data_IF_383252856715
#
_entry.id   IF_383252856715
#
_cell.length_a   1.000
_cell.length_b   1.000
_cell.length_c   1.000
_cell.angle_alpha   90.00
_cell.angle_beta   90.00
_cell.angle_gamma   90.00
#
_symmetry.space_group_name_H-M   'P 1'
#
loop_
_entity.id
_entity.type
_entity.pdbx_description
1 polymer ?
#
# COMPACT_ATOMS: atom_id res chain seq x y z
N UNK A 1 -2.02 7.77 -4.49
CA UNK A 1 -0.61 7.39 -3.68
C UNK A 1 -0.69 6.89 -2.48
N UNK A 2 0.24 6.01 -2.24
CA UNK A 2 -0.19 5.55 -0.81
C UNK A 2 1.38 5.68 0.56
N UNK A 3 1.33 5.56 1.52
CA UNK A 3 2.05 5.36 2.36
C UNK A 3 1.95 4.01 3.27
N UNK A 4 3.02 3.73 3.36
CA UNK A 4 3.51 2.07 3.94
C UNK A 4 3.71 2.62 5.30
N UNK A 5 2.73 3.06 6.64
CA UNK A 5 3.05 3.06 7.56
C UNK A 5 3.19 1.99 8.74
N UNK A 6 4.32 1.47 9.12
CA UNK A 6 5.37 0.51 9.38
C UNK A 6 5.37 1.05 10.73
N UNK A 7 5.67 2.28 11.23
CA UNK A 7 6.28 2.51 12.69
C UNK A 7 5.03 3.51 13.29
N UNK A 8 3.50 3.07 12.82
CA UNK A 8 2.47 4.36 13.52
C UNK A 8 2.78 4.55 15.30
N UNK A 9 3.31 3.62 15.66
CA UNK A 9 3.66 4.29 17.33
C UNK A 9 4.67 4.81 17.90
N UNK A 10 5.40 4.94 16.84
CA UNK A 10 6.67 6.26 16.93
C UNK A 10 6.36 7.14 16.68
N UNK A 11 6.43 8.33 18.05
CA UNK A 11 5.72 9.75 17.84
C UNK A 11 6.49 10.36 16.86
N UNK A 12 7.76 10.55 16.77
CA UNK A 12 8.49 11.39 15.59
C UNK A 12 8.20 10.98 14.45
N UNK A 13 7.71 9.80 13.95
CA UNK A 13 7.09 9.48 12.68
C UNK A 13 6.13 10.09 12.54
N UNK A 14 5.37 9.99 13.67
CA UNK A 14 3.39 9.93 13.48
C UNK A 14 3.62 11.34 13.68
N UNK A 15 3.97 12.33 14.35
CA UNK A 15 3.71 14.12 13.96
C UNK A 15 4.35 14.24 12.89
N UNK A 16 5.35 13.87 11.53
CA UNK A 16 5.49 13.83 10.82
C UNK A 16 4.50 13.62 9.39
N UNK A 17 4.02 12.41 9.81
CA UNK A 17 3.17 11.73 8.88
C UNK A 17 1.60 12.42 9.37
N UNK A 18 1.47 12.44 10.13
CA UNK A 18 0.00 13.26 10.07
C UNK A 18 0.14 14.67 9.93
N UNK A 19 1.25 15.37 10.15
CA UNK A 19 1.55 16.65 9.16
C UNK A 19 1.44 16.58 7.54
N UNK A 20 2.00 15.66 7.19
CA UNK A 20 1.79 15.29 5.72
C UNK A 20 0.52 15.28 5.14
N UNK A 21 -0.16 14.28 5.73
CA UNK A 21 -1.49 13.91 5.06
C UNK A 21 -2.75 14.71 5.05
N UNK A 22 -2.49 15.60 6.51
CA UNK A 22 -3.09 17.02 6.43
C UNK A 22 -2.63 17.68 5.58
N UNK A 23 -1.58 18.15 5.23
CA UNK A 23 -1.24 19.26 3.76
C UNK A 23 -1.32 18.62 2.58
N UNK A 24 -1.95 17.34 2.38
CA UNK A 24 -2.11 16.89 0.83
C UNK A 24 -1.01 17.82 -0.52
N UNK A 25 0.51 17.82 0.07
CA UNK A 25 1.27 18.41 -1.21
C UNK A 25 0.90 18.22 -2.49
N UNK A 26 0.65 18.75 -3.26
CA UNK A 26 0.12 19.04 -4.48
C UNK A 26 -1.36 18.66 -4.86
N UNK A 27 -1.75 18.62 -3.27
CA UNK A 27 -3.01 18.38 -3.70
C UNK A 27 -3.23 16.69 -3.96
N UNK A 28 -2.28 15.95 -3.67
CA UNK A 28 -2.67 14.55 -3.40
C UNK A 28 -2.98 13.80 -2.34
N UNK A 29 -4.34 12.91 -2.46
CA UNK A 29 -4.26 12.47 -1.69
C UNK A 29 -3.85 11.23 -1.42
N UNK A 30 -3.44 10.82 -0.08
CA UNK A 30 -2.75 9.86 0.82
C UNK A 30 -3.40 8.75 1.92
N UNK A 31 -3.15 7.54 0.39
CA UNK A 31 -3.99 6.20 1.05
C UNK A 31 -2.85 5.98 2.52
N UNK A 32 -3.50 5.55 3.38
CA UNK A 32 -2.40 5.08 4.87
C UNK A 32 -2.61 3.61 4.86
N UNK A 33 -1.94 2.95 4.64
CA UNK A 33 -1.71 1.82 4.67
C UNK A 33 -0.57 1.01 5.96
N UNK A 34 -1.52 1.03 6.61
CA UNK A 34 -1.41 0.78 8.07
C UNK A 34 -1.52 -0.84 8.83
N UNK A 35 0.32 -0.75 8.90
CA UNK A 35 0.57 -2.11 9.89
C UNK A 35 -0.29 -2.42 11.22
N UNK A 36 -0.75 -3.02 11.29
CA UNK A 36 -1.45 -3.54 12.58
C UNK A 36 -0.34 -3.80 14.07
N UNK A 37 -0.96 -3.83 14.92
CA UNK A 37 0.53 -3.65 16.06
C UNK A 37 0.73 -5.56 15.89
N UNK A 38 1.95 -5.25 16.94
CA UNK A 38 2.88 -6.39 17.00
C UNK A 38 1.90 -7.34 18.80
N UNK A 39 2.21 -8.20 18.47
CA UNK A 39 2.13 -8.69 20.43
C UNK A 39 2.92 -8.03 21.19
N UNK A 40 2.76 -7.54 22.29
CA UNK A 40 3.21 -6.31 23.14
C UNK A 40 3.41 -4.72 22.69
N UNK A 41 3.16 -4.74 21.52
CA UNK A 41 2.78 -3.38 21.57
C UNK A 41 1.42 -2.47 21.40
N UNK A 42 1.51 -1.23 21.44
CA UNK A 42 0.10 -0.62 22.06
C UNK A 42 -0.73 -0.17 21.14
N UNK A 43 -2.00 -1.49 21.55
CA UNK A 43 -2.95 -1.72 20.50
C UNK A 43 -4.07 -0.45 20.43
N UNK A 44 -4.40 0.44 21.69
CA UNK A 44 -5.09 1.35 22.36
C UNK A 44 -5.01 2.38 20.97
N UNK A 45 -3.05 2.80 21.33
CA UNK A 45 -2.69 3.92 20.45
C UNK A 45 -2.13 4.00 19.07
N UNK A 46 -2.27 2.33 18.47
CA UNK A 46 -2.35 2.30 17.03
C UNK A 46 -3.87 2.29 16.71
N UNK A 47 -4.91 2.09 17.33
CA UNK A 47 -6.55 2.58 16.91
C UNK A 47 -6.59 3.73 17.26
N UNK A 48 -6.12 4.62 17.74
CA UNK A 48 -6.63 6.26 17.87
C UNK A 48 -5.74 6.60 16.20
N UNK A 49 -4.64 6.40 16.45
CA UNK A 49 -3.82 6.73 15.10
C UNK A 49 -4.25 6.49 13.82
N UNK A 50 -4.92 5.14 13.66
CA UNK A 50 -5.55 4.74 12.56
C UNK A 50 -7.33 5.50 12.37
N UNK A 51 -7.50 6.02 13.37
CA UNK A 51 -9.01 6.35 13.57
C UNK A 51 -8.47 8.12 12.97
N UNK A 52 -7.64 8.62 13.13
CA UNK A 52 -6.74 9.74 12.80
C UNK A 52 -6.52 10.12 11.50
N UNK A 53 -6.06 9.00 10.84
CA UNK A 53 -5.71 8.39 9.68
C UNK A 53 -6.86 8.31 8.50
N UNK A 54 -7.77 7.78 9.15
CA UNK A 54 -9.11 7.44 8.13
C UNK A 54 -9.76 8.69 8.46
N UNK A 55 -9.79 9.43 8.91
CA UNK A 55 -10.48 10.84 9.23
C UNK A 55 -10.12 11.96 8.14
N UNK A 56 -8.56 11.87 7.91
CA UNK A 56 -7.66 12.42 7.19
C UNK A 56 -7.54 11.88 5.56
N UNK A 57 -7.86 11.38 5.38
CA UNK A 57 -7.77 10.07 3.85
C UNK A 57 -8.22 8.60 3.65
N UNK A 58 -7.90 7.97 2.88
CA UNK A 58 -8.55 7.07 2.16
C UNK A 58 -7.03 6.02 3.38
N UNK A 59 -8.03 4.58 4.29
CA UNK A 59 -7.35 4.56 5.00
C UNK A 59 -7.17 2.46 4.34
N UNK A 60 -6.29 2.06 4.84
CA UNK A 60 -6.37 0.30 4.69
C UNK A 60 -5.11 -0.21 5.15
N UNK A 61 -4.99 -1.50 4.74
CA UNK A 61 -4.08 -2.51 5.76
C UNK A 61 -2.74 -2.84 4.79
N UNK A 62 -1.95 -3.14 5.56
CA UNK A 62 -0.90 -3.50 5.27
C UNK A 62 -0.04 -4.25 6.20
N UNK A 63 0.01 -5.90 5.72
CA UNK A 63 0.78 -6.80 6.67
C UNK A 63 1.94 -6.77 6.37
N UNK A 64 2.69 -6.97 7.88
CA UNK A 64 4.05 -7.58 7.56
C UNK A 64 3.82 -8.82 8.23
N UNK A 65 4.96 -9.59 7.57
CA UNK A 65 4.52 -11.62 7.55
C UNK A 65 4.93 -12.30 8.83
N UNK A 66 6.16 -11.80 9.52
CA UNK A 66 6.52 -12.10 10.75
C UNK A 66 6.58 -11.18 11.92
N UNK A 67 7.38 -10.03 11.66
CA UNK A 67 7.30 -9.23 12.53
C UNK A 67 7.34 -7.99 12.31
N UNK A 68 7.08 -6.65 12.61
CA UNK A 68 7.23 -5.22 12.27
C UNK A 68 8.18 -4.78 11.24
N UNK A 69 9.79 -5.48 11.80
CA UNK A 69 10.78 -5.78 10.61
C UNK A 69 10.70 -6.24 9.49
N UNK A 70 9.97 -7.20 9.61
CA UNK A 70 10.34 -8.54 8.21
C UNK A 70 8.93 -7.99 7.32
N UNK A 71 8.84 -7.69 6.41
CA UNK A 71 8.03 -7.52 4.91
C UNK A 71 7.50 -8.54 3.95
N UNK A 72 8.59 -9.65 4.50
CA UNK A 72 8.76 -10.65 3.85
C UNK A 72 8.13 -12.54 4.54
N UNK A 73 7.55 -13.19 3.83
CA UNK A 73 6.68 -14.22 4.91
C UNK A 73 8.27 -15.32 5.06
N UNK A 74 8.22 -15.45 6.25
CA UNK A 74 9.61 -16.43 6.41
C UNK A 74 8.83 -17.20 7.62
N UNK A 75 7.57 -17.60 7.79
CA UNK A 75 6.76 -18.64 8.05
C UNK A 75 5.58 -18.49 8.46
N UNK A 76 4.61 -18.99 8.35
CA UNK A 76 3.31 -19.74 9.52
C UNK A 76 2.71 -19.40 8.02
N UNK A 77 1.29 -18.98 7.76
CA UNK A 77 0.01 -18.74 6.87
C UNK A 77 0.23 -17.27 6.54
N UNK A 78 0.93 -17.07 5.32
CA UNK A 78 0.19 -15.29 4.89
C UNK A 78 -1.41 -15.05 4.87
N UNK A 79 -1.65 -15.75 4.36
CA UNK A 79 -3.41 -15.93 4.06
C UNK A 79 -4.27 -15.51 5.07
N UNK A 80 -4.49 -16.66 6.11
CA UNK A 80 -4.76 -16.94 7.82
C UNK A 80 -4.33 -15.42 8.41
N UNK A 81 -2.69 -14.83 8.03
CA UNK A 81 -2.39 -13.14 9.06
C UNK A 81 -3.51 -12.24 8.24
N UNK A 82 -3.73 -12.22 7.05
CA UNK A 82 -4.27 -11.47 6.62
C UNK A 82 -5.69 -11.37 6.88
N UNK A 83 -6.41 -12.73 6.96
CA UNK A 83 -7.77 -12.39 7.32
C UNK A 83 -7.55 -11.61 9.08
N UNK A 84 -6.67 -12.62 9.72
CA UNK A 84 -6.79 -11.99 11.12
C UNK A 84 -6.98 -10.58 11.20
N UNK A 85 -5.81 -10.17 10.84
CA UNK A 85 -5.32 -8.39 10.70
C UNK A 85 -6.58 -7.86 10.67
N UNK A 86 -7.21 -8.63 9.39
CA UNK A 86 -8.18 -7.41 8.55
C UNK A 86 -9.88 -7.32 9.81
N UNK A 87 -9.65 -8.85 10.04
CA UNK A 87 -11.08 -9.06 11.02
C UNK A 87 -10.73 -8.28 12.49
N UNK A 88 -9.67 -8.38 12.93
CA UNK A 88 -8.56 -7.39 13.95
C UNK A 88 -9.01 -5.89 13.65
N UNK A 89 -8.85 -5.40 12.71
CA UNK A 89 -9.07 -3.62 12.57
C UNK A 89 -10.90 -3.94 12.37
N UNK A 90 -11.49 -4.47 11.66
CA UNK A 90 -12.76 -4.33 11.91
C UNK A 90 -13.49 -4.31 13.23
N UNK A 91 -13.09 -5.35 13.81
CA UNK A 91 -13.49 -5.35 15.27
C UNK A 91 -13.72 -4.23 16.10
N UNK A 92 -12.12 -3.53 15.74
CA UNK A 92 -11.96 -2.08 16.69
C UNK A 92 -12.59 -0.89 15.92
N UNK A 93 -14.02 -1.42 15.10
CA UNK A 93 -14.32 -0.40 14.69
C UNK A 93 -13.58 0.45 12.99
N UNK A 94 -12.74 0.21 12.59
CA UNK A 94 -11.62 0.37 11.41
C UNK A 94 -12.22 -0.32 10.47
N UNK A 95 -12.58 0.53 9.25
CA UNK A 95 -13.18 0.04 8.10
C UNK A 95 -11.97 0.03 6.76
N UNK A 96 -10.71 -1.16 6.48
CA UNK A 96 -9.88 -0.50 5.74
C UNK A 96 -10.58 -1.20 4.47
N UNK A 97 -10.23 -0.32 3.27
CA UNK A 97 -10.37 -0.54 1.92
C UNK A 97 -9.82 -1.27 1.33
N UNK A 98 -8.83 -0.41 1.41
CA UNK A 98 -7.40 -0.69 0.40
C UNK A 98 -6.46 -2.08 1.39
N UNK A 99 -5.73 -2.92 0.54
CA UNK A 99 -4.42 -4.15 1.00
C UNK A 99 -3.29 -3.17 0.46
N UNK A 100 -2.51 -3.58 0.99
CA UNK A 100 -0.63 -4.10 0.49
C UNK A 100 -0.03 -4.81 1.12
N UNK A 101 0.12 -6.28 0.64
CA UNK A 101 0.99 -7.53 1.07
C UNK A 101 2.32 -6.40 1.60
N UNK A 102 3.28 -7.32 2.74
CA UNK A 102 4.27 -6.27 2.85
C UNK A 102 5.25 -6.82 1.87
N UNK A 103 6.32 -6.26 1.56
CA UNK A 103 7.66 -6.72 0.56
C UNK A 103 6.53 -6.77 -0.80
N UNK A 104 5.30 -6.41 -1.13
CA UNK A 104 4.60 -6.89 -2.16
C UNK A 104 4.94 -8.40 -2.66
N UNK A 105 4.51 -9.18 -1.55
CA UNK A 105 4.66 -10.47 -1.73
C UNK A 105 2.95 -10.69 -2.19
N UNK A 106 2.88 -11.75 -2.48
CA UNK A 106 1.35 -11.97 -3.09
C UNK A 106 1.03 -13.55 -3.57
N UNK A 107 0.67 -14.41 -3.10
CA UNK A 107 0.25 -15.42 -3.47
C UNK A 107 -1.37 -16.00 -3.97
N UNK A 108 -2.12 -16.69 -4.44
CA UNK A 108 -2.75 -17.15 -4.74
C UNK A 108 -3.99 -17.17 -3.10
N UNK A 109 -3.43 -17.35 -2.18
CA UNK A 109 -4.22 -17.98 -0.84
C UNK A 109 -4.20 -16.64 -0.29
N UNK A 110 -3.24 -15.61 -0.25
CA UNK A 110 -3.10 -14.37 0.10
C UNK A 110 -4.25 -13.27 -0.85
N UNK A 111 -4.38 -13.94 -1.96
CA UNK A 111 -5.11 -12.98 -2.66
C UNK A 111 -7.04 -13.41 -3.00
N UNK A 112 -6.66 -14.78 -2.25
CA UNK A 112 -8.01 -15.26 -1.97
C UNK A 112 -8.86 -14.47 -0.31
N UNK A 113 -7.86 -14.13 0.37
CA UNK A 113 -7.74 -13.64 1.65
C UNK A 113 -8.37 -12.01 1.24
N UNK A 114 -7.83 -11.50 0.58
CA UNK A 114 -8.07 -9.97 -0.07
C UNK A 114 -9.70 -10.19 -0.50
N UNK A 115 -9.76 -10.88 -1.37
CA UNK A 115 -10.95 -10.94 -1.92
C UNK A 115 -12.79 -11.49 -0.75
N UNK A 116 -12.20 -12.12 0.21
CA UNK A 116 -12.56 -12.61 1.54
C UNK A 116 -12.87 -10.73 2.07
N UNK A 117 -11.90 -10.38 2.10
CA UNK A 117 -11.80 -9.44 3.25
C UNK A 117 -12.94 -7.80 1.88
N UNK A 118 -12.72 -8.15 1.10
CA UNK A 118 -13.61 -7.30 -0.02
C UNK A 118 -12.35 -5.79 -0.11
N UNK A 119 -11.08 -5.97 -0.30
CA UNK A 119 -10.19 -5.13 -0.05
C UNK A 119 -10.19 -4.41 -1.29
N UNK A 120 -9.80 -3.38 -1.90
CA UNK A 120 -8.91 -3.37 -3.26
C UNK A 120 -7.52 -3.67 -3.04
N UNK A 121 -6.79 -4.55 -3.72
CA UNK A 121 -5.42 -4.28 -3.85
C UNK A 121 -4.46 -3.39 -4.53
N UNK A 122 -3.51 -3.57 -3.80
CA UNK A 122 -2.15 -2.14 -4.43
C UNK A 122 -0.94 -3.53 -4.05
N UNK A 123 -0.90 -4.46 -3.63
CA UNK A 123 0.12 -5.36 -3.90
C UNK A 123 1.05 -5.49 -5.57
N UNK A 124 -0.18 -5.77 -6.18
CA UNK A 124 0.86 -6.07 -7.37
C UNK A 124 2.06 -4.74 -8.05
N UNK A 125 2.79 -4.83 -8.48
CA UNK A 125 3.72 -3.66 -9.21
C UNK A 125 4.21 -3.84 -10.49
N UNK A 126 4.86 -3.02 -11.22
CA UNK A 126 5.23 -2.66 -12.44
C UNK A 126 7.08 -3.34 -12.53
N UNK A 127 7.25 -3.41 -11.44
CA UNK A 127 8.79 -3.80 -11.65
C UNK A 127 9.11 -5.56 -10.32
N UNK A 128 10.19 -5.81 -10.42
CA UNK A 128 10.29 -6.52 -9.73
C UNK A 128 11.05 -5.99 -8.42
N UNK A 129 10.79 -6.13 -7.10
CA UNK A 129 11.10 -5.74 -6.04
C UNK A 129 12.80 -6.43 -5.42
N UNK A 130 13.55 -5.65 -5.85
CA UNK A 130 14.96 -6.49 -5.38
C UNK A 130 14.96 -7.23 -4.65
N UNK A 131 14.35 -7.02 -3.46
CA UNK A 131 14.52 -7.71 -2.13
C UNK A 131 13.91 -8.82 -1.93
N UNK A 132 12.47 -9.42 -3.00
CA UNK A 132 12.07 -10.48 -3.03
C UNK A 132 12.89 -11.66 -3.45
N UNK A 133 13.10 -12.13 -2.98
CA UNK A 133 14.00 -13.65 -3.51
C UNK A 133 13.45 -14.03 -4.52
N UNK A 134 14.25 -14.84 -5.40
CA UNK A 134 14.33 -15.09 -6.86
C UNK A 134 12.99 -16.60 -6.37
N UNK A 135 12.20 -16.52 -7.56
CA UNK A 135 10.89 -17.70 -7.41
C UNK A 135 9.65 -17.00 -6.25
N UNK A 136 9.88 -15.78 -5.59
CA UNK A 136 8.75 -15.32 -5.09
C UNK A 136 7.95 -15.27 -5.47
N UNK A 137 6.15 -15.71 -5.03
CA UNK A 137 5.50 -15.42 -5.66
C UNK A 137 4.82 -13.49 -5.69
N UNK A 138 4.11 -13.54 -6.48
CA UNK A 138 3.95 -11.80 -6.87
C UNK A 138 3.29 -11.42 -7.97
N UNK A 139 2.19 -10.57 -7.96
CA UNK A 139 1.57 -10.27 -9.17
C UNK A 139 2.53 -9.13 -9.89
N UNK A 140 2.16 -8.93 -10.87
CA UNK A 140 3.19 -8.33 -12.26
C UNK A 140 2.24 -7.30 -12.78
N UNK A 141 1.94 -6.13 -12.90
CA UNK A 141 0.74 -5.26 -13.35
C UNK A 141 1.57 -3.89 -13.38
N UNK A 142 0.96 -3.49 -14.42
CA UNK A 142 1.39 -1.22 -14.84
C UNK A 142 0.47 -0.96 -14.83
N UNK A 143 -1.26 -1.27 -15.40
CA UNK A 143 -1.83 -0.37 -15.29
C UNK A 143 -3.24 -1.06 -14.22
N UNK A 144 -4.45 -0.32 -13.68
CA UNK A 144 -5.52 -0.50 -12.63
C UNK A 144 -5.74 -2.06 -13.41
N UNK A 145 -6.44 -3.39 -12.95
CA UNK A 145 -7.58 -4.30 -13.42
C UNK A 145 -8.26 -4.82 -12.49
N UNK A 146 -9.31 -5.56 -12.85
CA UNK A 146 -10.02 -6.81 -11.76
C UNK A 146 -9.62 -8.02 -12.43
N UNK A 147 -8.66 -8.47 -11.43
CA UNK A 147 -7.71 -10.04 -11.29
C UNK A 147 -9.30 -10.59 -11.22
N UNK A 148 -9.31 -11.63 -12.04
CA UNK A 148 -10.49 -12.77 -11.74
C UNK A 148 -9.36 -14.00 -11.23
N UNK A 149 -9.96 -14.81 -9.92
CA UNK A 149 -9.41 -15.58 -9.40
C UNK A 149 -9.60 -16.86 -9.91
N UNK A 150 -9.42 -18.15 -9.73
CA UNK A 150 -9.82 -19.41 -10.34
C UNK A 150 -11.26 -19.79 -10.08
N UNK A 151 -11.69 -19.74 -8.58
CA UNK A 151 -13.28 -19.35 -8.07
C UNK A 151 -14.15 -18.39 -8.55
N UNK A 152 -13.86 -17.50 -9.75
CA UNK A 152 -14.62 -16.44 -10.31
C UNK A 152 -14.85 -15.50 -9.38
N UNK A 153 -14.13 -15.55 -8.11
CA UNK A 153 -14.29 -13.92 -7.37
C UNK A 153 -12.73 -12.71 -8.22
N UNK A 154 -13.37 -11.54 -8.56
CA UNK A 154 -12.55 -10.58 -8.54
C UNK A 154 -12.24 -9.85 -7.86
N UNK A 155 -11.01 -9.52 -7.61
CA UNK A 155 -10.14 -8.46 -6.80
C UNK A 155 -9.72 -7.43 -7.60
N UNK A 156 -10.25 -5.86 -7.47
CA UNK A 156 -9.35 -5.11 -7.94
C UNK A 156 -8.15 -4.65 -7.51
N UNK A 157 -7.05 -4.65 -8.61
CA UNK A 157 -5.83 -4.14 -8.31
C UNK A 157 -5.27 -2.95 -8.86
N UNK A 158 -4.86 -1.96 -7.74
CA UNK A 158 -4.12 -0.51 -8.22
C UNK A 158 -3.23 -0.97 -8.23
N UNK A 159 -1.93 -1.34 -9.24
CA UNK A 159 -0.92 -1.63 -8.94
C UNK A 159 -0.21 -0.86 -8.60
N UNK A 160 1.39 -0.51 -7.33
CA UNK A 160 2.05 0.01 -7.04
C UNK A 160 3.00 0.47 -8.23
N UNK A 161 2.97 1.65 -8.55
CA UNK A 161 4.18 1.76 -10.23
C UNK A 161 5.42 2.06 -9.67
N UNK A 162 5.31 2.76 -8.77
CA UNK A 162 6.44 3.78 -8.66
C UNK A 162 6.82 4.06 -6.89
N UNK A 163 8.22 3.70 -6.74
CA UNK A 163 8.33 4.25 -5.41
C UNK A 163 9.07 5.87 -5.70
N UNK A 164 9.08 6.56 -4.61
CA UNK A 164 9.58 8.11 -4.37
C UNK A 164 10.79 8.07 -5.06
N UNK A 165 12.03 7.40 -5.23
CA UNK A 165 12.98 7.07 -6.06
C UNK A 165 13.02 7.31 -7.74
N UNK A 166 11.96 6.46 -7.94
CA UNK A 166 12.08 5.81 -9.15
C UNK A 166 10.58 7.81 -10.14
N UNK A 167 9.81 7.95 -8.96
CA UNK A 167 9.15 9.17 -9.62
C UNK A 167 9.83 10.15 -9.89
N UNK A 168 10.89 10.33 -8.44
CA UNK A 168 12.17 11.62 -8.67
C UNK A 168 12.92 11.76 -10.14
N UNK A 169 13.19 10.44 -10.45
CA UNK A 169 13.75 10.56 -11.56
C UNK A 169 13.10 10.43 -12.80
N UNK A 170 11.88 10.22 -13.01
CA UNK A 170 11.17 9.72 -14.17
C UNK A 170 10.29 11.27 -13.97
N UNK A 171 10.24 12.25 -13.16
CA UNK A 171 9.27 13.01 -13.26
C UNK A 171 9.33 14.17 -14.66
N UNK A 172 10.55 14.23 -15.38
CA UNK A 172 10.79 14.96 -16.34
C UNK A 172 10.81 13.94 -17.68
N UNK A 173 10.41 12.74 -17.43
CA UNK A 173 10.52 11.68 -18.70
C UNK A 173 8.45 11.70 -18.64
N UNK A 174 8.40 10.78 -19.94
CA UNK A 174 6.99 10.43 -19.88
C UNK A 174 6.54 9.77 -19.08
N UNK A 175 5.30 9.97 -18.41
CA UNK A 175 4.73 8.84 -17.45
C UNK A 175 3.38 8.41 -18.05
N UNK A 176 3.39 7.14 -17.02
CA UNK A 176 2.13 5.97 -17.54
C UNK A 176 0.80 7.16 -17.27
N UNK A 177 -0.07 6.67 -17.85
CA UNK A 177 -1.65 6.74 -17.88
C UNK A 177 -1.65 6.94 -16.30
N UNK A 178 -1.79 6.45 -15.81
CA UNK A 178 -1.60 6.15 -13.87
C UNK A 178 -0.44 5.98 -13.19
N UNK A 179 -0.20 6.81 -12.44
CA UNK A 179 0.99 6.80 -12.03
C UNK A 179 0.38 6.62 -10.05
N UNK A 180 0.59 5.50 -9.51
CA UNK A 180 0.85 4.93 -8.39
C UNK A 180 2.02 5.02 -7.36
N UNK A 181 2.42 6.17 -6.75
CA UNK A 181 3.84 6.65 -5.88
C UNK A 181 3.49 5.58 -4.38
N UNK A 182 4.26 4.87 -3.69
CA UNK A 182 4.58 4.88 -2.62
C UNK A 182 5.84 5.14 -1.76
N UNK A 183 5.80 5.44 -0.31
CA UNK A 183 6.75 5.69 0.27
C UNK A 183 6.39 5.18 2.04
N UNK A 184 7.31 4.96 2.31
CA UNK A 184 7.22 4.99 3.78
C UNK A 184 7.33 5.86 4.88
N UNK A 185 6.47 5.68 6.07
CA UNK A 185 6.16 7.18 6.99
C UNK A 185 7.49 7.18 7.81
N UNK A 186 8.57 6.31 7.74
CA UNK A 186 9.93 6.71 8.36
C UNK A 186 10.83 7.05 7.58
N UNK A 187 10.65 7.26 6.33
CA UNK A 187 11.43 7.91 5.27
C UNK A 187 11.35 9.51 5.63
N UNK A 188 10.08 9.95 6.26
CA UNK A 188 9.70 11.39 7.21
C UNK A 188 10.49 11.98 8.13
N UNK A 189 11.73 10.88 8.30
CA UNK A 189 12.52 11.59 9.60
C UNK A 189 14.02 12.03 8.27
N UNK A 190 13.93 11.46 7.21
CA UNK A 190 14.77 12.14 6.48
C UNK A 190 14.38 13.17 5.97
N UNK A 191 15.19 14.96 6.38
CA UNK A 191 14.65 15.93 5.66
C UNK A 191 14.89 16.28 4.02
N UNK A 192 16.42 15.26 3.54
CA UNK A 192 16.30 15.45 1.91
C UNK A 192 15.09 14.37 1.52
N UNK A 193 14.52 13.00 2.29
CA UNK A 193 13.46 12.28 1.50
C UNK A 193 12.40 13.12 1.07
N UNK A 194 12.26 14.05 2.32
CA UNK A 194 10.95 15.21 2.54
C UNK A 194 11.09 15.89 1.65
N UNK A 195 12.48 16.84 1.49
CA UNK A 195 12.52 17.62 0.75
C UNK A 195 12.02 16.62 -1.30
N UNK A 196 12.98 15.90 -1.62
CA UNK A 196 12.94 14.91 -2.32
C UNK A 196 11.43 14.43 -2.67
N UNK A 197 10.66 14.39 -1.68
CA UNK A 197 9.20 13.92 -1.81
C UNK A 197 8.33 15.14 -2.36
N UNK A 198 8.33 16.28 -1.33
CA UNK A 198 7.88 17.51 -1.72
C UNK A 198 7.59 18.44 -3.35
N UNK A 199 9.32 17.98 -3.55
CA UNK A 199 9.44 18.52 -4.78
C UNK A 199 8.83 17.26 -6.35
N UNK A 200 8.90 16.30 -5.86
CA UNK A 200 8.42 15.16 -6.88
C UNK A 200 6.79 15.78 -7.11
N UNK A 201 6.19 15.92 -5.52
CA UNK A 201 4.54 15.76 -6.14
C UNK A 201 4.83 17.28 -6.48
N UNK A 202 4.61 18.61 -6.36
CA UNK A 202 4.91 19.61 -6.64
C UNK A 202 5.25 19.25 -8.23
N UNK A 203 5.83 18.65 -8.89
CA UNK A 203 6.23 18.62 -10.34
C UNK A 203 5.39 17.37 -10.90
N UNK A 204 4.91 16.81 -9.74
CA UNK A 204 3.71 15.54 -10.85
C UNK A 204 2.21 16.53 -10.67
N UNK A 205 2.41 17.26 -9.95
CA UNK A 205 0.71 17.96 -9.79
C UNK A 205 0.49 18.65 -10.93
N UNK A 206 2.04 19.41 -11.61
CA UNK A 206 1.45 20.43 -12.76
C UNK A 206 1.49 19.35 -14.38
N UNK A 207 1.72 18.33 -13.73
CA UNK A 207 2.03 16.96 -14.92
C UNK A 207 0.63 15.98 -14.87
N UNK A 208 0.29 15.94 -13.97
CA UNK A 208 -0.96 15.01 -13.62
C UNK A 208 -2.30 15.69 -12.58
N UNK A 209 -3.17 15.40 -13.01
CA UNK A 209 -4.31 15.34 -11.97
C UNK A 209 -3.93 14.84 -10.74
N UNK A 210 -4.36 15.08 -9.38
CA UNK A 210 -4.16 14.43 -8.37
C UNK A 210 -5.50 13.36 -8.24
N UNK A 211 -5.59 12.51 -8.15
CA UNK A 211 -6.95 11.54 -7.98
C UNK A 211 -6.28 10.47 -6.63
N UNK A 212 -7.75 10.26 -5.63
CA UNK A 212 -7.14 9.34 -4.74
C UNK A 212 -7.87 8.08 -5.39
N UNK A 213 -6.73 7.05 -4.41
CA UNK A 213 -7.07 5.78 -5.03
C UNK A 213 -7.91 4.86 -5.55
N UNK A 214 -9.22 5.43 -4.58
CA UNK A 214 -10.81 5.27 -4.23
C UNK A 214 -11.60 5.64 -5.58
N UNK A 215 -10.90 6.73 -6.03
CA UNK A 215 -11.19 7.24 -7.41
C UNK A 215 -10.93 6.59 -9.00
N UNK A 216 -9.87 5.53 -8.56
CA UNK A 216 -9.48 5.07 -10.16
C UNK A 216 -10.38 3.37 -10.31
N UNK A 217 -10.01 3.10 -11.18
CA UNK A 217 -11.35 2.17 -12.09
C UNK A 217 -10.35 1.25 -13.04
N UNK A 218 -10.59 -0.06 -12.68
CA UNK A 218 -9.88 -0.74 -13.77
C UNK A 218 -11.11 -0.70 -15.25
N UNK A 219 -10.11 -0.93 -16.41
CA UNK A 219 -11.06 -1.12 -17.48
C UNK A 219 -10.88 -2.49 -18.35
N UNK A 220 -9.99 -3.15 -17.62
CA UNK A 220 -9.49 -4.39 -17.91
C UNK A 220 -10.05 -5.59 -17.28
N UNK A 221 -10.39 -6.69 -17.59
CA UNK A 221 -10.02 -8.02 -16.61
C UNK A 221 -8.58 -8.82 -16.84
N UNK A 222 -7.91 -9.49 -15.92
CA UNK A 222 -6.90 -10.46 -16.48
C UNK A 222 -7.16 -11.42 -15.27
N UNK A 223 -7.28 -12.92 -15.33
CA UNK A 223 -6.84 -14.30 -15.16
C UNK A 223 -5.83 -13.80 -14.18
N UNK A 224 -5.50 -14.49 -12.66
CA UNK A 224 -5.17 -14.98 -11.75
C UNK A 224 -3.39 -15.17 -12.37
N UNK A 225 -3.50 -16.14 -13.16
CA UNK A 225 -2.30 -16.92 -13.82
C UNK A 225 -1.70 -16.02 -15.00
N UNK A 226 -2.23 -14.92 -15.18
CA UNK A 226 -2.00 -14.23 -16.54
C UNK A 226 -0.66 -13.59 -15.76
N UNK A 227 -1.18 -12.55 -14.30
CA UNK A 227 -0.40 -11.66 -13.19
C UNK A 227 0.64 -12.47 -12.58
N UNK A 228 0.59 -13.90 -12.14
CA UNK A 228 1.21 -14.33 -11.03
C UNK A 228 2.51 -14.72 -11.74
N UNK A 229 3.61 -13.79 -10.94
CA UNK A 229 5.01 -14.30 -11.55
C UNK A 229 5.75 -14.75 -10.45
N UNK A 230 6.40 -15.96 -10.65
CA UNK A 230 7.22 -16.42 -9.64
C UNK A 230 8.59 -16.28 -10.30
#
# INVERSE_FOLDING_TARGET
MSCHVERPLDDAVWMRYAKLIRRRPGGFAITSLMRPPADGEDAERFVERAREAAALGPFGHHTHWTSPAHARPTGGDPAERVRREGEWLRGRGLEPRFFCGGGWYTDLDVMTAVADLGYVDCTATAWRPSYLPPGAPRAALDQPAWIRLPDGRRVLELPTTHGLRMAARGVVRPLPRILHLHFHDFELLDAKKVAVLRTTLGLLARRRRPAALGELQAEREVAWEDVCAG
#
